data_IF_173000708999
#
_entry.id   IF_173000708999
#
_cell.length_a   1.000
_cell.length_b   1.000
_cell.length_c   1.000
_cell.angle_alpha   90.00
_cell.angle_beta   90.00
_cell.angle_gamma   90.00
#
_symmetry.space_group_name_H-M   'P 1'
#
loop_
_entity.id
_entity.type
_entity.pdbx_description
1 polymer ?
#
# COMPACT_ATOMS: atom_id res chain seq x y z
N UNK A 1 -27.20 -12.00 -13.07
CA UNK A 1 -26.33 -12.64 -11.81
C UNK A 1 -25.99 -12.08 -10.26
N UNK A 2 -25.90 -12.68 -9.44
CA UNK A 2 -25.72 -11.89 -7.93
C UNK A 2 -24.61 -11.01 -8.42
N UNK A 3 -24.49 -9.82 -7.91
CA UNK A 3 -23.33 -9.05 -7.54
C UNK A 3 -22.72 -9.11 -6.32
N UNK A 4 -21.41 -10.00 -6.46
CA UNK A 4 -20.46 -10.51 -5.40
C UNK A 4 -19.89 -8.97 -5.08
N UNK A 5 -21.11 -8.32 -3.81
CA UNK A 5 -20.23 -7.54 -3.05
C UNK A 5 -19.18 -8.24 -2.16
N UNK A 6 -17.93 -8.25 -2.66
CA UNK A 6 -16.95 -8.51 -1.82
C UNK A 6 -16.78 -8.00 -0.39
N UNK A 7 -16.93 -8.48 0.81
CA UNK A 7 -17.03 -7.79 1.72
C UNK A 7 -15.46 -7.13 2.20
N UNK A 8 -15.92 -5.45 2.34
CA UNK A 8 -14.74 -4.63 2.64
C UNK A 8 -14.03 -5.50 3.20
N UNK A 9 -12.48 -5.10 2.48
CA UNK A 9 -11.66 -5.16 2.84
C UNK A 9 -11.25 -3.93 3.33
N UNK A 10 -11.83 -3.39 4.70
CA UNK A 10 -11.56 -3.18 6.04
C UNK A 10 -10.45 -3.39 6.61
N UNK A 11 -9.06 -3.40 5.95
CA UNK A 11 -7.96 -3.65 6.16
C UNK A 11 -7.79 -1.70 6.51
N UNK A 12 -7.91 -1.81 7.58
CA UNK A 12 -7.50 0.08 7.80
C UNK A 12 -6.04 -0.08 8.33
N UNK A 13 -4.90 -0.64 7.99
CA UNK A 13 -3.67 -0.92 8.50
C UNK A 13 -3.10 0.36 7.35
N UNK A 14 -2.16 1.33 8.48
CA UNK A 14 -1.19 2.36 7.65
C UNK A 14 -0.54 1.31 6.55
N UNK A 15 -0.07 2.25 5.75
CA UNK A 15 1.57 1.65 4.98
C UNK A 15 2.03 1.42 5.65
N UNK A 16 2.80 2.31 6.91
CA UNK A 16 3.59 1.80 7.83
C UNK A 16 3.52 0.60 8.65
N UNK A 17 2.30 -0.14 8.89
CA UNK A 17 1.58 -1.13 9.32
C UNK A 17 2.01 -2.24 8.36
N UNK A 18 1.73 -2.20 7.07
CA UNK A 18 1.52 -3.09 5.93
C UNK A 18 3.64 -3.33 5.75
N UNK A 19 3.99 -2.15 5.70
CA UNK A 19 5.26 -2.25 5.82
C UNK A 19 6.51 -3.03 6.75
N UNK A 20 6.25 -2.95 8.15
CA UNK A 20 6.58 -3.47 9.41
C UNK A 20 6.39 -4.78 9.45
N UNK A 21 5.02 -5.24 8.53
CA UNK A 21 4.72 -7.00 8.57
C UNK A 21 5.35 -7.12 7.38
N UNK A 22 5.52 -6.35 6.15
CA UNK A 22 6.35 -7.09 5.13
C UNK A 22 7.88 -6.93 5.67
N UNK A 23 8.09 -6.08 6.78
CA UNK A 23 9.65 -6.14 7.08
C UNK A 23 9.89 -7.51 7.74
N UNK A 24 8.79 -7.73 8.97
CA UNK A 24 9.08 -8.93 9.87
C UNK A 24 9.00 -10.70 8.93
N UNK A 25 8.13 -10.44 8.22
CA UNK A 25 8.15 -11.68 7.27
C UNK A 25 10.04 -11.73 6.27
N UNK A 26 10.24 -11.10 5.66
CA UNK A 26 11.56 -10.85 5.23
C UNK A 26 12.70 -11.30 6.25
N UNK A 27 12.35 -10.95 7.71
CA UNK A 27 13.25 -11.02 8.57
C UNK A 27 13.48 -12.75 9.29
N UNK A 28 11.80 -13.04 8.79
CA UNK A 28 11.74 -14.39 9.28
C UNK A 28 12.29 -15.19 7.93
N UNK A 29 11.93 -14.56 6.58
CA UNK A 29 12.83 -15.15 5.55
C UNK A 29 13.96 -15.65 5.66
N UNK A 30 14.90 -14.24 6.11
CA UNK A 30 16.35 -14.57 6.24
C UNK A 30 16.61 -15.41 6.90
N UNK A 31 16.02 -16.04 8.08
CA UNK A 31 16.58 -16.77 8.70
C UNK A 31 16.56 -17.89 8.72
N UNK A 32 15.21 -18.70 7.79
CA UNK A 32 14.90 -19.78 7.45
C UNK A 32 15.89 -20.51 6.32
N UNK A 33 16.60 -21.79 7.03
CA UNK A 33 17.16 -22.31 5.94
C UNK A 33 16.51 -23.37 5.43
N UNK A 34 15.50 -24.23 5.32
CA UNK A 34 14.66 -24.95 4.65
C UNK A 34 13.95 -23.82 3.85
N UNK A 35 14.08 -24.15 2.02
CA UNK A 35 13.22 -24.09 1.47
C UNK A 35 11.83 -24.29 1.21
N UNK A 36 11.54 -24.99 2.14
CA UNK A 36 10.09 -25.45 1.63
C UNK A 36 9.36 -24.90 2.72
N UNK A 37 9.89 -24.62 3.98
CA UNK A 37 9.03 -23.91 4.74
C UNK A 37 8.70 -22.39 4.31
N UNK A 38 9.87 -21.86 3.60
CA UNK A 38 9.22 -20.37 3.66
C UNK A 38 8.69 -19.72 2.21
N UNK A 39 8.02 -21.09 1.60
CA UNK A 39 7.46 -21.03 0.62
C UNK A 39 5.79 -19.75 0.80
N UNK A 40 5.62 -20.41 1.69
CA UNK A 40 4.14 -19.63 2.32
C UNK A 40 4.46 -17.98 2.82
N UNK A 41 5.45 -17.96 3.72
CA UNK A 41 5.85 -16.89 3.67
C UNK A 41 6.12 -15.96 3.01
N UNK A 42 6.81 -16.38 1.71
CA UNK A 42 7.24 -15.86 0.33
C UNK A 42 5.88 -15.66 -0.14
N UNK A 43 4.77 -16.37 -0.13
CA UNK A 43 3.61 -16.09 -0.80
C UNK A 43 2.68 -15.01 -0.20
N UNK A 44 3.19 -15.26 1.02
CA UNK A 44 2.55 -13.73 1.87
C UNK A 44 3.31 -12.59 1.54
N UNK A 45 4.30 -12.29 1.33
CA UNK A 45 5.37 -11.27 1.19
C UNK A 45 4.71 -10.71 -0.14
N UNK A 46 4.90 -11.63 -0.88
CA UNK A 46 4.03 -11.26 -2.78
C UNK A 46 2.72 -10.10 -2.91
N UNK A 47 1.96 -11.29 -1.70
CA UNK A 47 0.54 -10.38 -1.62
C UNK A 47 0.64 -9.00 -0.87
N UNK A 48 1.54 -8.66 -0.16
CA UNK A 48 1.42 -8.01 0.65
C UNK A 48 2.45 -6.44 0.22
N UNK A 49 3.53 -7.08 -1.06
CA UNK A 49 3.83 -6.02 -1.72
C UNK A 49 2.75 -5.46 -2.10
N UNK A 50 2.04 -5.98 -2.98
CA UNK A 50 0.97 -5.59 -4.02
C UNK A 50 -0.05 -4.85 -3.22
N UNK A 51 -0.55 -5.07 -2.12
CA UNK A 51 -1.12 -4.55 -1.65
C UNK A 51 -0.34 -2.72 -0.98
N UNK A 52 0.93 -2.71 -0.78
CA UNK A 52 1.62 -1.67 -0.09
C UNK A 52 1.50 -1.02 -1.02
N UNK A 53 2.19 -1.72 -2.88
CA UNK A 53 2.15 -0.41 -4.14
C UNK A 53 0.94 -0.18 -4.22
N UNK A 54 -0.28 -0.65 -4.03
CA UNK A 54 -1.20 -0.12 -4.50
C UNK A 54 -1.87 1.10 -3.51
N UNK A 55 -2.03 0.86 -1.92
CA UNK A 55 -2.07 1.92 -0.97
C UNK A 55 -1.40 3.32 -1.29
N UNK A 56 0.75 2.91 -1.65
CA UNK A 56 1.51 3.88 -1.80
C UNK A 56 0.81 4.85 -3.03
N UNK A 57 0.71 4.28 -4.03
CA UNK A 57 0.11 4.85 -5.56
C UNK A 57 -1.20 5.86 -5.39
N UNK A 58 -1.99 5.05 -4.85
CA UNK A 58 -3.18 5.94 -4.33
C UNK A 58 -2.78 6.82 -3.41
N UNK A 59 -1.89 7.03 -2.23
CA UNK A 59 -1.70 8.02 -1.37
C UNK A 59 -0.60 9.20 -2.23
N UNK A 60 -0.01 9.02 -3.09
CA UNK A 60 0.46 9.57 -3.94
C UNK A 60 -0.29 10.56 -4.66
N UNK A 61 -0.85 9.64 -5.52
CA UNK A 61 -2.11 10.43 -6.24
C UNK A 61 -2.86 11.46 -5.87
N UNK A 62 -3.38 11.32 -4.43
CA UNK A 62 -4.17 12.08 -3.57
C UNK A 62 -3.41 13.33 -3.48
N UNK A 63 -1.80 13.15 -2.63
CA UNK A 63 -1.58 14.57 -2.52
C UNK A 63 -0.92 15.16 -3.75
N UNK A 64 -1.11 14.42 -4.89
CA UNK A 64 -0.13 15.35 -5.84
C UNK A 64 -1.80 15.97 -6.65
N UNK A 65 -2.59 15.53 -6.55
CA UNK A 65 -4.07 16.21 -7.16
C UNK A 65 -3.80 17.58 -5.86
N UNK A 66 -4.33 17.53 -4.57
CA UNK A 66 -4.17 18.61 -3.74
C UNK A 66 -2.98 19.57 -3.46
N UNK A 67 -1.80 19.44 -4.39
CA UNK A 67 -0.88 20.19 -4.55
C UNK A 67 -1.16 21.06 -5.21
N UNK A 68 -1.43 20.30 -6.86
CA UNK A 68 -2.18 20.53 -7.98
C UNK A 68 -3.29 22.03 -7.86
N UNK A 69 -4.16 21.65 -6.85
CA UNK A 69 -5.62 22.61 -6.33
C UNK A 69 -4.72 23.51 -5.80
N UNK A 70 -4.12 23.54 -4.62
CA UNK A 70 -3.12 24.29 -4.24
C UNK A 70 -2.65 25.37 -4.84
N UNK A 71 -1.61 25.37 -5.81
CA UNK A 71 -1.09 26.12 -6.63
C UNK A 71 -1.59 26.65 -7.32
N UNK A 72 -2.38 26.34 -8.38
CA UNK A 72 -3.64 26.49 -9.03
C UNK A 72 -4.67 28.05 -8.14
N UNK A 73 -4.87 27.33 -6.66
CA UNK A 73 -5.50 28.29 -5.88
C UNK A 73 -4.60 29.48 -5.61
N UNK A 74 -3.83 29.97 -5.81
CA UNK A 74 -2.57 30.81 -5.31
C UNK A 74 -2.08 31.92 -6.52
N UNK A 75 -1.94 30.94 -7.71
CA UNK A 75 -1.99 31.64 -9.11
C UNK A 75 -3.18 32.34 -9.55
N UNK A 76 -4.58 32.34 -9.20
CA UNK A 76 -5.68 32.64 -9.16
C UNK A 76 -6.17 33.93 -8.30
N UNK A 77 -5.18 33.62 -7.27
CA UNK A 77 -5.30 35.05 -6.06
C UNK A 77 -4.60 36.17 -6.78
N UNK A 78 -3.44 35.94 -7.25
CA UNK A 78 -2.16 36.82 -7.99
C UNK A 78 -2.60 37.44 -9.05
N UNK A 79 -3.49 36.64 -9.86
CA UNK A 79 -4.42 37.24 -11.03
C UNK A 79 -5.18 38.27 -11.02
N UNK A 80 -5.53 38.48 -9.43
CA UNK A 80 -6.38 39.52 -9.21
C UNK A 80 -5.75 40.70 -8.66
#
# INVERSE_FOLDING_TARGET
>A
MKDKNLPHDNISSSLEELTDEANQIIESLENEKDLNNSIESYQQLLKLNKIIEKEFNKNFKSISEETKKKIQAIIKKNDK
#
